data_IF_662945823425
#
_entry.id   IF_662945823425
#
_cell.length_a   1.000
_cell.length_b   1.000
_cell.length_c   1.000
_cell.angle_alpha   90.00
_cell.angle_beta   90.00
_cell.angle_gamma   90.00
#
_symmetry.space_group_name_H-M   'P 1'
#
loop_
_entity.id
_entity.type
_entity.pdbx_description
1 polymer ?
#
# COMPACT_ATOMS: atom_id res chain seq x y z
N UNK A 1 4.31 -40.67 6.41
CA UNK A 1 5.50 -39.57 5.13
C UNK A 1 5.90 -38.46 6.02
N UNK A 2 6.49 -38.08 6.36
CA UNK A 2 6.86 -36.65 6.38
C UNK A 2 6.62 -35.78 5.71
N UNK A 3 6.33 -34.68 5.67
CA UNK A 3 6.85 -33.63 6.99
C UNK A 3 5.64 -32.11 6.40
N UNK A 4 5.54 -31.49 7.98
CA UNK A 4 4.45 -30.34 7.73
C UNK A 4 5.85 -29.00 7.79
N UNK A 5 5.44 -28.18 7.06
CA UNK A 5 5.98 -26.79 7.36
C UNK A 5 6.83 -26.14 6.32
N UNK A 6 6.96 -25.19 6.24
CA UNK A 6 7.74 -23.71 5.91
C UNK A 6 8.43 -23.67 4.20
N UNK A 7 7.92 -22.62 3.53
CA UNK A 7 7.79 -21.48 3.94
C UNK A 7 7.14 -20.48 3.00
N UNK A 8 6.42 -19.61 3.06
CA UNK A 8 5.78 -18.22 2.43
C UNK A 8 6.94 -17.71 1.92
N UNK A 9 7.25 -18.46 0.86
CA UNK A 9 8.30 -17.47 -0.31
C UNK A 9 7.31 -16.19 -0.80
N UNK A 10 7.98 -15.38 -0.05
CA UNK A 10 7.68 -13.94 -0.91
C UNK A 10 9.15 -13.41 -1.33
N UNK A 11 8.72 -14.29 -2.82
CA UNK A 11 9.34 -13.93 -4.08
C UNK A 11 9.65 -12.65 -3.76
N UNK A 12 10.58 -11.99 -3.72
CA UNK A 12 11.44 -10.70 -4.18
C UNK A 12 11.75 -10.85 -6.05
N UNK A 13 10.29 -9.90 -6.91
CA UNK A 13 10.43 -10.31 -7.79
C UNK A 13 10.18 -8.41 -7.50
N UNK A 14 10.95 -7.68 -7.48
CA UNK A 14 11.39 -6.72 -7.19
C UNK A 14 10.45 -5.23 -6.63
N UNK A 15 10.82 -5.10 -5.47
CA UNK A 15 10.23 -3.68 -4.60
C UNK A 15 8.69 -3.53 -4.85
N UNK A 16 7.88 -4.20 -5.24
CA UNK A 16 6.86 -4.39 -5.60
C UNK A 16 5.88 -4.65 -4.13
N UNK A 17 5.95 -3.89 -3.54
CA UNK A 17 4.92 -4.00 -2.12
C UNK A 17 3.17 -4.72 -2.44
N UNK A 18 3.47 -5.91 -1.72
CA UNK A 18 2.34 -6.97 -2.11
C UNK A 18 1.34 -6.15 -1.47
N UNK A 19 0.28 -5.25 -2.52
CA UNK A 19 -1.08 -4.48 -1.90
C UNK A 19 -2.26 -5.12 -1.84
N UNK A 20 -2.13 -6.50 -2.34
CA UNK A 20 -3.31 -6.91 -2.36
C UNK A 20 -3.79 -7.59 -0.83
N UNK A 21 -2.54 -7.87 -0.02
CA UNK A 21 -2.71 -8.18 1.40
C UNK A 21 -2.85 -6.86 2.44
N UNK A 22 -2.80 -5.75 2.00
CA UNK A 22 -2.82 -4.35 2.96
C UNK A 22 -4.15 -4.17 3.37
N UNK A 23 -4.71 -4.19 4.62
CA UNK A 23 -5.60 -4.01 5.16
C UNK A 23 -6.09 -2.35 5.45
N UNK A 24 -7.66 -2.39 4.85
CA UNK A 24 -8.16 -1.06 5.70
C UNK A 24 -7.53 -0.48 6.56
N UNK A 25 -7.36 1.24 6.91
CA UNK A 25 -7.27 1.54 8.09
C UNK A 25 -4.87 1.77 7.51
N UNK A 26 -4.78 0.68 6.90
CA UNK A 26 -2.99 0.59 6.69
C UNK A 26 -2.67 1.92 6.28
N UNK A 27 -1.74 2.63 6.77
CA UNK A 27 -0.69 3.59 6.47
C UNK A 27 0.27 3.21 5.12
N UNK A 28 0.22 3.79 3.93
CA UNK A 28 0.87 3.57 3.00
C UNK A 28 1.87 5.21 2.63
N UNK A 29 3.26 5.06 2.49
CA UNK A 29 4.05 6.05 2.47
C UNK A 29 4.17 5.66 0.26
N UNK A 30 3.23 7.07 -0.33
CA UNK A 30 3.46 7.17 -1.40
C UNK A 30 4.90 7.97 -2.70
N UNK A 31 5.36 7.72 -3.79
CA UNK A 31 6.59 8.42 -4.05
C UNK A 31 7.03 9.84 -4.20
N UNK A 32 5.73 10.30 -3.73
CA UNK A 32 5.86 11.80 -3.61
C UNK A 32 6.47 11.91 -2.36
N UNK A 33 6.28 11.16 -1.47
CA UNK A 33 6.30 11.54 -0.26
C UNK A 33 5.17 11.64 1.05
N UNK A 34 3.79 11.83 0.07
CA UNK A 34 2.81 11.42 1.25
C UNK A 34 2.46 10.35 1.51
N UNK A 35 1.85 10.83 2.76
CA UNK A 35 1.27 9.54 3.54
C UNK A 35 -0.06 9.29 3.74
N UNK A 36 -0.30 8.24 3.42
CA UNK A 36 -1.98 8.49 3.19
C UNK A 36 -2.20 7.20 3.58
N UNK A 37 -4.05 6.46 4.26
CA UNK A 37 -4.43 5.76 4.89
C UNK A 37 -5.15 5.24 3.73
N UNK A 38 -5.02 3.58 4.10
CA UNK A 38 -6.00 3.07 3.15
C UNK A 38 -7.16 3.00 3.17
N UNK A 39 -8.32 3.63 2.41
CA UNK A 39 -10.12 3.26 2.85
C UNK A 39 -10.31 2.43 2.14
N UNK A 40 -10.06 1.76 1.41
CA UNK A 40 -10.35 0.36 0.49
C UNK A 40 -9.09 -0.13 -0.25
N UNK A 41 -8.95 -1.34 -0.31
CA UNK A 41 -8.43 -2.39 -0.83
C UNK A 41 -9.67 -3.11 -2.14
N UNK A 42 -9.76 -3.06 -3.49
CA UNK A 42 -10.42 -4.54 -4.28
C UNK A 42 -9.40 -5.64 -4.21
N UNK A 43 -8.39 -5.38 -3.85
CA UNK A 43 -7.52 -6.77 -3.69
C UNK A 43 -6.87 -7.49 -4.95
N UNK A 44 -7.25 -6.12 -5.66
CA UNK A 44 -7.01 -6.77 -7.43
C UNK A 44 -4.92 -6.33 -7.59
N UNK A 45 -4.69 -5.73 -6.99
CA UNK A 45 -3.33 -5.78 -6.90
C UNK A 45 -2.62 -4.48 -7.46
N UNK A 46 -3.30 -4.10 -8.24
CA UNK A 46 -2.98 -2.62 -9.44
C UNK A 46 -3.26 -1.14 -8.36
N UNK A 47 -4.40 -1.14 -7.63
CA UNK A 47 -5.15 0.07 -6.88
C UNK A 47 -5.50 -0.40 -5.90
N UNK A 48 -5.48 0.78 -5.07
CA UNK A 48 -5.94 1.55 -3.84
C UNK A 48 -6.89 2.46 -3.72
N UNK A 49 -7.65 2.83 -2.73
CA UNK A 49 -8.18 3.76 -2.50
C UNK A 49 -7.77 4.63 -0.91
N UNK A 50 -6.91 5.03 -1.32
CA UNK A 50 -6.49 5.94 0.20
C UNK A 50 -6.92 7.33 0.76
N UNK A 51 -6.68 7.92 1.77
CA UNK A 51 -6.76 9.19 2.13
C UNK A 51 -5.48 9.66 2.77
N UNK A 52 -5.29 10.72 2.01
CA UNK A 52 -4.65 11.26 2.31
C UNK A 52 -4.24 12.08 4.34
N UNK A 53 -3.04 11.53 4.77
CA UNK A 53 -2.85 11.97 6.23
C UNK A 53 -1.89 13.03 6.34
N UNK A 54 -0.60 12.29 5.46
CA UNK A 54 -0.35 13.96 5.31
C UNK A 54 0.70 14.04 4.06
N UNK A 55 0.76 15.01 3.39
CA UNK A 55 0.96 15.85 2.63
C UNK A 55 1.64 16.90 2.67
N UNK A 56 3.25 17.23 2.53
CA UNK A 56 3.81 18.32 3.03
C UNK A 56 4.12 19.23 1.95
N UNK A 57 4.35 18.63 0.19
CA UNK A 57 4.47 19.29 -0.56
C UNK A 57 2.96 19.97 -0.93
N UNK A 58 1.78 19.54 -0.73
CA UNK A 58 0.48 19.72 -0.73
C UNK A 58 -0.48 19.93 0.23
N UNK A 59 -0.66 20.37 1.25
CA UNK A 59 -1.23 20.09 2.96
C UNK A 59 -3.14 20.31 2.01
N UNK A 60 -3.50 20.98 1.63
CA UNK A 60 -4.80 20.95 1.07
C UNK A 60 -5.31 19.25 0.63
N UNK A 61 -4.66 18.32 0.17
CA UNK A 61 -4.81 17.45 0.20
C UNK A 61 -5.27 16.63 1.21
N UNK A 62 -4.85 16.95 2.79
CA UNK A 62 -4.86 15.90 3.77
C UNK A 62 -6.42 15.57 3.99
N UNK A 63 -6.69 14.79 4.00
CA UNK A 63 -8.01 14.91 4.49
C UNK A 63 -9.37 14.38 3.11
N UNK A 64 -8.55 14.29 2.15
CA UNK A 64 -9.43 13.31 0.64
C UNK A 64 -8.91 12.44 0.48
N UNK A 65 -9.75 11.51 -0.48
CA UNK A 65 -9.48 10.56 -0.82
C UNK A 65 -9.02 10.63 -2.09
N UNK A 66 -8.20 9.71 -2.81
CA UNK A 66 -7.49 9.54 -3.97
C UNK A 66 -7.52 8.34 -3.92
N UNK A 67 -7.19 7.91 -5.79
CA UNK A 67 -6.94 6.34 -6.23
C UNK A 67 -5.29 6.36 -6.45
N UNK A 68 -4.51 5.35 -5.93
CA UNK A 68 -3.17 5.42 -6.02
C UNK A 68 -2.99 4.09 -6.58
N UNK A 69 -2.10 3.86 -7.33
CA UNK A 69 -1.47 2.54 -7.89
C UNK A 69 -0.69 2.19 -7.31
N UNK A 70 0.23 0.61 -7.64
CA UNK A 70 0.78 -0.11 -6.77
C UNK A 70 2.43 0.81 -7.20
N UNK A 71 2.39 0.90 -8.38
CA UNK A 71 3.81 1.64 -8.98
C UNK A 71 3.85 3.28 -8.45
N UNK A 72 2.85 3.70 -7.43
CA UNK A 72 3.34 4.97 -6.72
C UNK A 72 3.10 4.84 -4.99
N UNK A 73 2.85 3.56 -4.62
CA UNK A 73 3.14 3.34 -3.23
C UNK A 73 4.37 2.55 -3.15
N UNK A 74 5.65 3.06 -2.81
CA UNK A 74 7.02 2.86 -1.85
C UNK A 74 6.89 1.78 -0.97
N UNK A 75 6.07 2.06 0.12
CA UNK A 75 5.88 1.20 1.40
C UNK A 75 5.01 1.24 2.31
N UNK A 76 5.11 0.14 2.98
CA UNK A 76 3.63 0.34 4.39
C UNK A 76 3.97 0.77 5.32
N UNK A 77 3.82 1.55 5.76
CA UNK A 77 4.03 2.49 7.33
C UNK A 77 3.02 1.86 8.48
#
# INVERSE_FOLDING_TARGET
MVQEGKSEDVSNTGDTVALQDVPEGAKVMLRNGAIAEVTGNPRDGGWLFIRFVEYADDPSKIGEEDMVFCTDVVAIV
#
